data_IF_439776779496
#
_entry.id   IF_439776779496
#
_cell.length_a   1.000
_cell.length_b   1.000
_cell.length_c   1.000
_cell.angle_alpha   90.00
_cell.angle_beta   90.00
_cell.angle_gamma   90.00
#
_symmetry.space_group_name_H-M   'P 1'
#
loop_
_entity.id
_entity.type
_entity.pdbx_description
1 polymer ?
#
# COMPACT_ATOMS: atom_id res chain seq x y z
N UNK A 1 27.16 17.37 24.71
CA UNK A 1 25.49 15.97 24.82
C UNK A 1 26.72 15.16 23.81
N UNK A 2 27.15 14.09 24.61
CA UNK A 2 27.52 13.29 23.23
C UNK A 2 25.79 12.02 22.98
N UNK A 3 25.77 12.93 21.84
CA UNK A 3 24.34 12.12 21.24
C UNK A 3 24.96 10.78 20.84
N UNK A 4 25.13 9.84 21.31
CA UNK A 4 25.67 8.57 21.09
C UNK A 4 24.30 8.00 20.07
N UNK A 5 23.77 8.17 19.34
CA UNK A 5 22.76 7.67 18.22
C UNK A 5 23.30 6.23 18.11
N UNK A 6 22.31 5.05 18.72
CA UNK A 6 22.97 3.66 18.51
C UNK A 6 22.81 3.46 17.17
N UNK A 7 23.81 2.75 16.30
CA UNK A 7 23.72 2.23 14.85
C UNK A 7 23.35 0.90 14.72
N UNK A 8 22.69 0.28 13.92
CA UNK A 8 23.07 -1.33 13.33
C UNK A 8 23.23 -1.57 12.46
N UNK A 9 24.10 -2.63 12.36
CA UNK A 9 25.49 -3.22 11.64
C UNK A 9 24.26 -3.62 9.90
N UNK A 10 24.69 -3.67 9.12
CA UNK A 10 24.05 -4.29 8.40
C UNK A 10 24.21 -5.59 8.37
N UNK A 11 25.68 -5.77 8.74
CA UNK A 11 26.37 -7.54 8.61
C UNK A 11 25.11 -8.27 9.25
N UNK A 12 25.12 -7.97 10.52
CA UNK A 12 23.64 -8.55 11.89
C UNK A 12 22.97 -8.96 10.72
N UNK A 13 21.68 -7.79 9.59
CA UNK A 13 20.69 -7.90 9.37
C UNK A 13 21.00 -9.01 7.82
N UNK A 14 22.28 -9.25 7.87
CA UNK A 14 22.34 -10.63 6.91
C UNK A 14 22.68 -12.16 7.55
N UNK A 15 22.96 -12.07 8.86
CA UNK A 15 23.13 -13.04 9.71
C UNK A 15 22.02 -13.84 9.76
N UNK A 16 22.01 -15.17 9.26
CA UNK A 16 20.57 -16.13 9.64
C UNK A 16 20.48 -16.54 11.03
N UNK A 17 21.74 -15.99 11.85
CA UNK A 17 21.14 -16.64 12.99
C UNK A 17 21.07 -15.88 14.26
N UNK A 18 21.26 -14.44 13.63
CA UNK A 18 20.89 -13.07 14.00
C UNK A 18 19.40 -13.08 14.10
N UNK A 19 18.79 -13.49 12.48
CA UNK A 19 17.38 -13.63 12.39
C UNK A 19 16.61 -14.58 13.68
N UNK A 20 17.50 -15.62 13.31
CA UNK A 20 16.72 -16.75 14.11
C UNK A 20 16.55 -16.12 15.66
N UNK A 21 17.40 -15.45 16.08
CA UNK A 21 17.00 -15.01 17.40
C UNK A 21 16.17 -13.87 17.49
N UNK A 22 16.22 -13.17 16.55
CA UNK A 22 15.26 -11.97 16.40
C UNK A 22 13.90 -12.22 15.78
N UNK A 23 13.82 -13.58 15.22
CA UNK A 23 12.46 -13.98 14.65
C UNK A 23 11.18 -13.04 14.59
N UNK A 24 10.93 -12.15 15.36
CA UNK A 24 9.86 -11.95 15.55
C UNK A 24 10.07 -10.78 14.76
N UNK A 25 10.98 -10.05 14.77
CA UNK A 25 11.54 -8.99 14.12
C UNK A 25 11.59 -8.85 12.38
N UNK A 26 11.85 -9.82 12.12
CA UNK A 26 12.31 -10.81 10.91
C UNK A 26 10.99 -10.83 10.32
N UNK A 27 9.97 -11.49 10.76
CA UNK A 27 8.87 -11.82 10.51
C UNK A 27 7.96 -10.77 10.73
N UNK A 28 7.57 -9.88 11.20
CA UNK A 28 7.73 -8.76 11.05
C UNK A 28 7.66 -8.02 9.39
N UNK A 29 8.68 -7.83 9.67
CA UNK A 29 9.65 -7.25 8.48
C UNK A 29 9.57 -8.13 6.97
N UNK A 30 8.98 -9.43 7.15
CA UNK A 30 8.63 -10.19 6.17
C UNK A 30 6.80 -9.88 6.34
N UNK A 31 6.04 -9.88 6.94
CA UNK A 31 4.92 -9.18 6.78
C UNK A 31 4.55 -7.89 6.31
N UNK A 32 5.74 -7.19 6.54
CA UNK A 32 5.21 -5.59 5.85
C UNK A 32 6.02 -5.66 3.86
N UNK A 33 6.87 -6.21 4.14
CA UNK A 33 6.88 -6.64 2.68
C UNK A 33 6.15 -7.40 1.60
N UNK A 34 5.84 -8.19 2.58
CA UNK A 34 4.57 -8.97 1.45
C UNK A 34 3.61 -8.03 1.50
N UNK A 35 3.30 -7.27 2.49
CA UNK A 35 1.57 -6.14 2.05
C UNK A 35 2.64 -5.04 0.97
N UNK A 36 3.55 -4.66 0.59
CA UNK A 36 3.99 -4.14 -0.30
C UNK A 36 4.70 -2.58 0.32
N UNK A 37 5.21 -2.86 1.48
CA UNK A 37 5.81 -1.52 2.12
C UNK A 37 7.09 -1.41 1.76
N UNK A 38 7.72 -0.45 1.46
CA UNK A 38 9.09 0.01 1.06
C UNK A 38 10.14 -0.63 2.33
N UNK A 39 10.89 -0.81 1.55
CA UNK A 39 12.40 -1.67 2.04
C UNK A 39 12.23 -0.99 3.50
N UNK A 40 12.74 -0.04 2.96
CA UNK A 40 13.24 1.46 4.37
C UNK A 40 11.81 1.22 5.60
N UNK A 41 11.16 1.94 4.72
CA UNK A 41 9.99 2.08 5.88
C UNK A 41 9.23 0.35 6.70
N UNK A 42 9.88 -0.81 5.85
CA UNK A 42 9.41 -2.16 6.69
C UNK A 42 10.61 -1.81 7.77
N UNK A 43 11.92 -2.06 7.32
CA UNK A 43 12.51 -2.04 8.33
C UNK A 43 12.71 -0.92 9.46
N UNK A 44 12.19 0.19 9.11
CA UNK A 44 11.83 1.26 10.66
C UNK A 44 11.03 1.10 11.57
N UNK A 45 9.98 0.32 11.20
CA UNK A 45 8.57 -0.76 11.63
C UNK A 45 8.64 -1.07 12.31
N UNK A 46 9.42 -2.63 11.66
CA UNK A 46 9.84 -3.71 12.34
C UNK A 46 10.85 -3.96 13.18
N UNK A 47 11.39 -3.08 12.68
CA UNK A 47 12.82 -2.81 14.15
C UNK A 47 12.63 -1.61 14.97
N UNK A 48 12.00 -0.92 15.13
CA UNK A 48 11.07 0.12 15.95
C UNK A 48 12.04 1.17 16.07
N UNK A 49 12.76 1.55 15.05
CA UNK A 49 14.28 2.54 14.71
C UNK A 49 14.02 3.88 14.91
N UNK A 50 12.83 4.29 15.42
CA UNK A 50 12.20 5.48 15.64
C UNK A 50 11.95 5.51 17.15
N UNK A 51 11.16 4.55 17.54
CA UNK A 51 11.46 4.27 19.30
C UNK A 51 12.22 4.08 20.09
N UNK A 52 13.30 3.05 19.44
CA UNK A 52 14.29 3.31 20.14
C UNK A 52 16.01 4.16 19.97
N UNK A 53 15.57 5.14 18.84
CA UNK A 53 16.03 6.43 18.75
C UNK A 53 17.27 5.47 17.86
N UNK A 54 17.29 4.75 17.30
CA UNK A 54 18.50 4.30 16.51
C UNK A 54 18.78 5.02 15.46
N UNK A 55 19.83 5.58 14.58
CA UNK A 55 19.86 6.09 13.55
C UNK A 55 19.17 5.61 12.26
N UNK A 56 18.84 6.34 11.45
CA UNK A 56 17.77 5.87 10.48
C UNK A 56 18.93 6.17 9.07
N UNK A 57 20.41 6.46 9.16
CA UNK A 57 21.20 6.98 8.00
C UNK A 57 21.32 5.78 7.36
N UNK A 58 21.51 4.78 7.29
CA UNK A 58 21.90 3.31 6.48
C UNK A 58 20.74 2.70 6.47
N UNK A 59 18.95 3.22 6.71
CA UNK A 59 17.66 1.85 6.48
C UNK A 59 17.88 1.20 5.00
N UNK A 60 18.34 1.99 4.24
CA UNK A 60 18.01 1.46 2.36
C UNK A 60 19.13 -0.02 2.61
N UNK A 61 20.19 0.26 3.65
CA UNK A 61 21.52 -0.69 3.61
C UNK A 61 21.43 -2.05 4.31
N UNK A 62 20.25 -1.72 5.53
CA UNK A 62 19.89 -2.39 6.59
C UNK A 62 18.70 -3.70 5.86
N UNK A 63 17.99 -2.76 4.97
CA UNK A 63 16.59 -3.32 4.39
C UNK A 63 17.25 -4.31 3.39
N UNK A 64 18.38 -3.55 2.82
CA UNK A 64 19.10 -4.82 1.45
C UNK A 64 19.59 -6.39 2.16
N UNK A 65 19.94 -5.96 3.74
CA UNK A 65 20.38 -6.76 4.31
C UNK A 65 19.86 -8.02 4.81
N UNK A 66 18.71 -7.50 4.90
CA UNK A 66 17.63 -7.71 5.18
C UNK A 66 16.86 -8.85 3.97
N UNK A 67 16.63 -8.63 3.24
CA UNK A 67 16.38 -8.98 2.11
C UNK A 67 17.13 -9.81 1.57
N UNK A 68 18.65 -9.94 1.58
CA UNK A 68 19.63 -10.70 1.37
C UNK A 68 20.29 -12.26 2.09
N UNK A 69 19.06 -12.08 3.57
CA UNK A 69 19.32 -13.07 4.71
C UNK A 69 18.91 -13.96 3.98
N UNK A 70 19.23 -15.56 4.50
CA UNK A 70 18.55 -16.40 3.88
C UNK A 70 17.57 -16.85 4.53
N UNK A 71 17.12 -16.58 6.13
CA UNK A 71 16.43 -16.78 7.04
C UNK A 71 14.66 -16.03 5.95
N UNK A 72 14.90 -15.00 5.57
CA UNK A 72 14.17 -14.43 5.16
C UNK A 72 13.63 -14.40 4.05
N UNK A 73 14.72 -14.96 3.00
CA UNK A 73 14.31 -15.55 1.71
C UNK A 73 13.41 -16.49 1.77
N UNK A 74 13.80 -17.28 2.35
CA UNK A 74 13.20 -18.53 2.94
C UNK A 74 11.84 -18.87 2.95
N UNK A 75 11.31 -17.71 3.83
CA UNK A 75 10.31 -17.61 4.87
C UNK A 75 9.43 -16.89 3.52
N UNK A 76 9.98 -15.93 3.00
CA UNK A 76 9.61 -14.56 2.17
C UNK A 76 8.43 -15.03 0.95
N UNK A 77 8.65 -16.23 0.47
CA UNK A 77 7.81 -16.51 -1.13
C UNK A 77 6.93 -17.58 -0.08
N UNK A 78 7.14 -18.72 0.72
CA UNK A 78 5.94 -18.94 1.35
C UNK A 78 4.58 -18.08 2.36
N UNK A 79 5.69 -16.64 3.14
CA UNK A 79 4.23 -15.76 3.23
C UNK A 79 3.42 -15.18 2.65
N UNK A 80 4.57 -14.75 1.01
CA UNK A 80 3.29 -14.58 -0.18
C UNK A 80 2.17 -14.83 -0.87
N UNK A 81 3.10 -16.62 -0.55
CA UNK A 81 1.77 -17.56 -1.45
C UNK A 81 0.73 -17.78 -0.15
N UNK A 82 0.97 -17.70 0.88
CA UNK A 82 -0.48 -17.43 2.14
C UNK A 82 -1.26 -16.79 2.24
N UNK A 83 -0.94 -15.72 1.27
CA UNK A 83 -1.96 -14.50 1.29
C UNK A 83 -2.95 -14.56 -0.13
N UNK A 84 -4.21 -14.54 0.15
CA UNK A 84 -5.47 -14.46 -0.40
C UNK A 84 -5.27 -12.78 -1.08
N UNK A 85 -4.72 -12.48 -2.33
CA UNK A 85 -5.20 -11.42 -2.87
C UNK A 85 -5.97 -10.08 -2.58
N UNK A 86 -6.94 -10.93 -2.86
CA UNK A 86 -7.91 -9.87 -2.43
C UNK A 86 -8.97 -9.65 -0.86
N UNK A 87 -8.38 -10.36 0.22
CA UNK A 87 -8.81 -10.38 1.40
C UNK A 87 -7.35 -9.78 2.61
N UNK A 88 -6.65 -10.01 1.42
CA UNK A 88 -5.23 -9.75 2.50
C UNK A 88 -3.80 -8.53 2.41
N UNK A 89 -3.82 -8.93 0.20
CA UNK A 89 -2.88 -7.86 0.35
C UNK A 89 -3.58 -6.51 -0.50
N UNK A 90 -5.09 -6.61 -1.05
CA UNK A 90 -5.76 -5.91 -2.05
C UNK A 90 -7.17 -5.88 -1.81
N UNK A 91 -7.51 -5.45 -0.43
CA UNK A 91 -8.55 -5.22 -0.05
C UNK A 91 -9.61 -4.19 -0.48
N UNK A 92 -10.86 -3.71 -0.63
CA UNK A 92 -11.43 -3.10 -1.63
C UNK A 92 -11.35 -1.84 -0.41
N UNK A 93 -11.05 -1.96 0.93
CA UNK A 93 -10.94 -0.65 1.88
C UNK A 93 -9.38 0.02 1.70
N UNK A 94 -8.57 -1.18 1.49
CA UNK A 94 -7.04 -0.44 1.20
C UNK A 94 -7.12 0.23 -0.15
N UNK A 95 -7.55 -0.08 -1.22
CA UNK A 95 -7.91 0.34 -2.63
C UNK A 95 -8.57 2.06 -2.32
N UNK A 96 -9.37 2.16 -1.29
CA UNK A 96 -10.03 3.02 -1.60
C UNK A 96 -9.23 3.94 -0.74
N UNK A 97 -8.54 3.65 0.53
CA UNK A 97 -7.53 4.30 1.32
C UNK A 97 -6.62 4.99 0.68
N UNK A 98 -6.17 4.43 -0.16
CA UNK A 98 -4.56 4.47 -1.14
C UNK A 98 -4.98 5.68 -2.13
N UNK A 99 -6.38 5.58 -2.84
CA UNK A 99 -6.88 6.54 -3.17
C UNK A 99 -7.45 7.97 -2.52
N UNK A 100 -7.96 7.70 -1.06
CA UNK A 100 -8.01 9.18 -0.42
C UNK A 100 -6.52 9.99 -0.08
N UNK A 101 -5.51 9.09 0.10
CA UNK A 101 -4.07 9.55 0.54
C UNK A 101 -3.22 10.39 -0.80
N UNK A 102 -3.51 10.15 -1.98
CA UNK A 102 -3.20 10.26 -3.56
C UNK A 102 -4.11 11.88 -3.61
N UNK A 103 -5.71 11.57 -2.93
CA UNK A 103 -6.45 13.14 -3.35
C UNK A 103 -6.59 13.73 -2.15
N UNK A 104 -5.43 13.69 -1.06
CA UNK A 104 -5.60 14.57 -0.24
C UNK A 104 -3.66 14.88 -0.09
N UNK A 105 -2.91 14.38 -0.82
CA UNK A 105 -1.54 15.12 -0.68
C UNK A 105 -1.40 15.87 -1.53
N UNK A 106 -1.28 17.35 -1.15
CA UNK A 106 -0.83 18.36 -1.95
C UNK A 106 0.10 18.52 -2.72
N UNK A 107 0.89 17.63 -2.71
CA UNK A 107 2.21 17.16 -3.79
C UNK A 107 2.12 16.77 -4.70
N UNK A 108 0.83 16.00 -4.72
CA UNK A 108 0.20 14.84 -5.97
C UNK A 108 -0.11 16.14 -7.31
N UNK A 109 0.45 15.61 -8.58
CA UNK A 109 -0.04 16.55 -9.54
C UNK A 109 -1.46 16.52 -9.51
N UNK A 110 -2.14 17.55 -10.00
CA UNK A 110 -3.66 17.60 -10.51
C UNK A 110 -4.57 16.69 -11.28
N UNK A 111 -3.74 16.46 -12.42
CA UNK A 111 -4.02 15.23 -13.26
C UNK A 111 -4.51 14.06 -12.38
N UNK A 112 -2.93 13.32 -11.75
CA UNK A 112 -3.09 12.47 -10.91
C UNK A 112 -4.33 12.30 -10.04
N UNK A 113 -4.53 13.33 -9.39
CA UNK A 113 -5.48 13.47 -8.20
C UNK A 113 -6.83 13.42 -8.98
N UNK A 114 -6.67 14.26 -10.25
CA UNK A 114 -8.45 13.62 -10.88
C UNK A 114 -8.81 12.42 -10.98
N UNK A 115 -7.84 11.71 -11.52
CA UNK A 115 -7.35 10.33 -12.10
C UNK A 115 -8.04 9.67 -10.66
N UNK A 116 -7.51 9.91 -9.20
CA UNK A 116 -7.82 9.12 -8.26
C UNK A 116 -9.30 9.12 -7.73
N UNK A 117 -9.54 10.31 -8.01
CA UNK A 117 -11.23 11.09 -7.57
C UNK A 117 -11.84 10.05 -8.65
N UNK A 118 -11.69 9.94 -10.01
CA UNK A 118 -12.71 9.17 -10.77
C UNK A 118 -12.98 7.81 -10.57
N UNK A 119 -11.39 7.02 -10.11
CA UNK A 119 -11.30 6.06 -9.74
C UNK A 119 -12.26 5.58 -8.28
N UNK A 120 -12.41 6.68 -7.25
CA UNK A 120 -12.96 6.33 -6.14
C UNK A 120 -14.31 6.44 -6.54
N UNK A 121 -14.51 7.48 -7.26
CA UNK A 121 -16.24 7.69 -8.03
C UNK A 121 -16.47 6.58 -8.19
N UNK A 122 -15.93 5.62 -9.29
CA UNK A 122 -16.35 4.31 -10.04
C UNK A 122 -16.65 3.52 -8.95
N UNK A 123 -15.35 3.20 -7.87
CA UNK A 123 -15.91 2.36 -7.00
C UNK A 123 -16.87 2.49 -6.11
N UNK A 124 -17.15 3.39 -5.61
CA UNK A 124 -18.45 3.68 -5.03
C UNK A 124 -19.84 4.28 -5.67
N UNK A 125 -19.86 3.66 -7.12
CA UNK A 125 -21.21 3.28 -8.09
C UNK A 125 -21.78 4.79 -8.53
N UNK A 126 -20.82 5.79 -7.96
CA UNK A 126 -21.36 6.99 -8.73
C UNK A 126 -20.66 7.14 -10.54
N UNK A 127 -20.23 7.02 -10.16
CA UNK A 127 -19.48 6.62 -12.05
C UNK A 127 -19.77 5.33 -12.34
N UNK A 128 -20.50 5.06 -13.88
CA UNK A 128 -20.62 3.46 -14.65
C UNK A 128 -18.93 4.03 -15.11
N UNK A 129 -17.57 2.98 -15.54
CA UNK A 129 -16.64 3.08 -16.07
C UNK A 129 -17.61 2.06 -17.40
N UNK A 130 -17.16 3.03 -18.41
CA UNK A 130 -17.53 2.28 -19.97
C UNK A 130 -16.49 1.89 -20.39
N UNK A 131 -16.19 0.27 -20.68
CA UNK A 131 -14.67 0.31 -21.27
C UNK A 131 -14.39 0.78 -22.24
N UNK A 132 -15.08 1.92 -23.16
CA UNK A 132 -14.60 2.15 -24.22
C UNK A 132 -14.64 3.72 -24.19
N UNK A 133 -13.53 4.63 -23.05
CA UNK A 133 -13.27 6.12 -23.72
C UNK A 133 -14.52 6.91 -24.43
N UNK A 134 -15.55 7.00 -24.10
CA UNK A 134 -16.21 7.73 -23.83
C UNK A 134 -17.34 8.26 -23.32
N UNK A 135 -17.08 9.17 -22.39
CA UNK A 135 -18.19 9.48 -21.59
C UNK A 135 -19.52 9.81 -21.87
N UNK A 136 -20.47 8.97 -21.64
CA UNK A 136 -21.82 9.12 -21.13
C UNK A 136 -22.06 9.16 -19.94
N UNK A 137 -22.68 10.43 -20.00
CA UNK A 137 -22.91 10.58 -18.30
C UNK A 137 -24.49 9.90 -18.68
N UNK A 138 -24.80 9.46 -17.95
CA UNK A 138 -25.95 7.71 -17.52
C UNK A 138 -26.95 8.83 -16.47
N UNK A 139 -28.46 8.77 -17.24
CA UNK A 139 -29.28 9.53 -16.91
C UNK A 139 -29.69 8.65 -15.37
N UNK A 140 -29.87 9.48 -14.33
CA UNK A 140 -29.96 8.96 -13.13
C UNK A 140 -31.84 8.35 -13.32
N UNK A 141 -31.98 7.46 -12.34
CA UNK A 141 -33.20 6.82 -12.05
C UNK A 141 -34.12 8.46 -11.90
N UNK A 142 -33.59 9.31 -11.97
CA UNK A 142 -34.50 10.43 -11.33
C UNK A 142 -35.14 10.90 -12.99
N UNK A 143 -34.04 10.44 -13.84
CA UNK A 143 -34.09 11.15 -15.05
C UNK A 143 -35.42 11.14 -15.59
N UNK A 144 -35.29 9.01 -15.69
CA UNK A 144 -36.62 8.03 -16.14
C UNK A 144 -37.83 8.43 -15.72
N UNK A 145 -37.65 8.94 -13.99
CA UNK A 145 -39.20 9.39 -13.71
C UNK A 145 -39.65 10.77 -14.19
N UNK A 146 -38.68 11.43 -14.79
CA UNK A 146 -39.09 12.91 -15.19
C UNK A 146 -39.46 12.07 -16.79
N UNK A 147 -39.34 11.69 -17.83
CA UNK A 147 -39.96 11.35 -18.76
C UNK A 147 -41.27 11.11 -18.89
N UNK A 148 -41.95 12.37 -18.92
CA UNK A 148 -43.86 11.76 -18.80
C UNK A 148 -43.80 11.31 -20.45
N UNK A 149 -44.69 10.45 -20.39
CA UNK A 149 -45.25 10.09 -21.72
C UNK A 149 -45.81 11.31 -22.87
N UNK A 150 -45.43 11.39 -23.70
CA UNK A 150 -46.48 12.47 -24.74
C UNK A 150 -47.01 11.09 -25.42
N UNK A 151 -48.28 11.48 -25.14
CA UNK A 151 -49.51 10.69 -25.76
C UNK A 151 -49.41 10.89 -27.06
N UNK A 152 -49.06 10.16 -27.72
CA UNK A 152 -49.08 10.10 -29.61
C UNK A 152 -50.87 10.04 -29.74
N UNK A 153 -51.11 11.17 -30.22
CA UNK A 153 -52.58 11.28 -30.33
C UNK A 153 -52.44 10.69 -31.99
N UNK A 154 -52.75 9.95 -32.74
CA UNK A 154 -53.69 9.72 -33.77
C UNK A 154 -54.57 8.71 -33.94
#
# INVERSE_FOLDING_TARGET
MNDQTTEYDPFDFADPDYAQRFYQLFDAYIDARVKGIPRDMAVIDAFELIRLRVSLHNVDQLGRAADANPYVKARFDKALAAKVVKSDLWTQNKAVHNLLKLIEDPRVRDTTRLNAINALNAMCGYLEMDEGMKRKIGHTLADFYAMKPQQQTH
#
